data_IF_709806687393
#
_entry.id   IF_709806687393
#
_cell.length_a   1.000
_cell.length_b   1.000
_cell.length_c   1.000
_cell.angle_alpha   90.00
_cell.angle_beta   90.00
_cell.angle_gamma   90.00
#
_symmetry.space_group_name_H-M   'P 1'
#
loop_
_entity.id
_entity.type
_entity.pdbx_description
1 polymer ?
#
# COMPACT_ATOMS: atom_id res chain seq x y z
N UNK A 1 12.20 -18.26 9.48
CA UNK A 1 12.34 -18.01 8.10
C UNK A 1 12.19 -19.11 7.45
N UNK A 2 12.05 -19.08 6.29
CA UNK A 2 12.45 -20.53 5.40
C UNK A 2 13.72 -19.75 4.66
N UNK A 3 15.03 -19.73 4.68
CA UNK A 3 16.31 -19.43 4.10
C UNK A 3 16.25 -19.97 3.23
N UNK A 4 15.58 -19.34 1.98
CA UNK A 4 15.70 -19.86 0.34
C UNK A 4 16.84 -18.85 0.06
N UNK A 5 17.31 -19.75 -0.81
CA UNK A 5 18.53 -19.10 -1.53
C UNK A 5 18.30 -18.63 -2.21
N UNK A 6 18.58 -16.99 -2.88
CA UNK A 6 18.14 -16.36 -3.76
C UNK A 6 18.11 -16.93 -5.03
N UNK A 7 17.33 -16.39 -6.47
CA UNK A 7 17.53 -17.33 -7.58
C UNK A 7 18.72 -17.18 -8.35
N UNK A 8 19.62 -17.62 -8.79
CA UNK A 8 21.02 -17.14 -9.35
C UNK A 8 20.62 -16.44 -10.31
N UNK A 9 19.43 -15.77 -10.90
CA UNK A 9 19.39 -15.07 -12.10
C UNK A 9 19.45 -13.52 -11.41
N UNK A 10 18.92 -13.32 -10.17
CA UNK A 10 18.69 -11.89 -9.21
C UNK A 10 20.11 -11.66 -8.75
N UNK A 11 20.97 -12.93 -8.69
CA UNK A 11 22.92 -12.52 -8.01
C UNK A 11 23.35 -12.10 -9.51
N UNK A 12 23.18 -12.59 -10.69
CA UNK A 12 23.59 -12.15 -11.65
C UNK A 12 23.38 -11.00 -12.05
N UNK A 13 22.23 -9.89 -11.95
CA UNK A 13 22.13 -8.64 -12.36
C UNK A 13 22.26 -8.18 -11.46
N UNK A 14 22.73 -8.35 -10.11
CA UNK A 14 23.19 -7.06 -9.00
C UNK A 14 24.66 -6.93 -9.13
N UNK A 15 24.60 -5.54 -8.90
CA UNK A 15 26.04 -5.00 -8.98
C UNK A 15 26.75 -5.73 -7.12
N UNK A 16 27.97 -5.98 -7.57
CA UNK A 16 28.56 -6.85 -6.71
C UNK A 16 28.61 -6.12 -5.11
N UNK A 17 28.28 -5.45 -4.83
CA UNK A 17 28.86 -4.15 -3.89
C UNK A 17 26.97 -4.81 -2.78
N UNK A 18 25.88 -4.85 -3.53
CA UNK A 18 24.77 -4.64 -3.16
C UNK A 18 24.10 -6.40 -2.93
N UNK A 19 25.15 -7.28 -3.52
CA UNK A 19 24.94 -8.84 -3.75
C UNK A 19 24.44 -9.43 -2.64
N UNK A 20 25.19 -9.04 -1.24
CA UNK A 20 24.85 -9.72 -0.06
C UNK A 20 23.38 -9.19 0.42
N UNK A 21 22.71 -8.39 -0.23
CA UNK A 21 21.63 -8.00 0.30
C UNK A 21 20.59 -8.68 -1.33
N UNK A 22 20.98 -9.73 -1.96
CA UNK A 22 20.00 -9.88 -2.92
C UNK A 22 19.29 -10.71 -2.50
N UNK A 23 18.53 -11.24 -0.97
CA UNK A 23 17.65 -11.72 -0.30
C UNK A 23 16.09 -10.48 -0.25
N UNK A 24 16.74 -9.30 -0.04
CA UNK A 24 15.62 -8.20 -0.10
C UNK A 24 15.23 -8.34 -1.41
N UNK A 25 15.30 -8.37 -2.57
CA UNK A 25 15.07 -8.98 -4.04
C UNK A 25 13.99 -9.83 -4.19
N UNK A 26 13.93 -10.83 -3.27
CA UNK A 26 13.00 -11.93 -3.25
C UNK A 26 11.10 -10.68 -3.10
N UNK A 27 10.87 -11.87 -4.33
CA UNK A 27 9.00 -11.46 -4.04
C UNK A 27 8.57 -12.08 -2.85
N UNK A 28 8.77 -13.50 -2.13
CA UNK A 28 8.25 -14.24 -0.99
C UNK A 28 8.41 -12.84 0.76
N UNK A 29 9.89 -12.27 0.26
CA UNK A 29 9.99 -11.91 1.46
C UNK A 29 9.26 -10.65 1.33
N UNK A 30 9.09 -10.14 0.22
CA UNK A 30 7.79 -8.82 0.03
C UNK A 30 6.29 -8.91 0.29
N UNK A 31 5.86 -10.93 0.34
CA UNK A 31 5.02 -10.96 0.52
C UNK A 31 4.59 -11.23 2.26
N UNK A 32 5.11 -11.17 2.67
CA UNK A 32 4.94 -11.09 4.32
C UNK A 32 4.10 -9.93 4.93
N UNK A 33 3.03 -10.19 5.92
CA UNK A 33 2.65 -9.23 6.57
C UNK A 33 3.23 -8.49 7.56
N UNK A 34 3.18 -6.99 7.13
CA UNK A 34 4.28 -6.44 8.02
C UNK A 34 4.00 -6.49 9.55
N UNK A 35 4.97 -6.14 10.91
CA UNK A 35 4.51 -6.09 11.61
C UNK A 35 3.59 -4.89 11.75
N UNK A 36 2.95 -4.82 13.10
CA UNK A 36 2.64 -3.05 13.67
C UNK A 36 3.44 -2.09 14.19
N UNK A 37 3.50 -0.93 14.26
CA UNK A 37 4.29 0.43 14.29
C UNK A 37 3.63 1.12 14.49
N UNK A 38 4.22 1.82 15.48
CA UNK A 38 3.89 3.25 15.78
C UNK A 38 2.98 4.27 14.60
N UNK A 39 3.31 4.26 13.62
CA UNK A 39 3.08 5.02 12.39
C UNK A 39 2.06 4.25 11.43
N UNK A 40 1.84 3.35 11.78
CA UNK A 40 0.06 2.09 11.17
C UNK A 40 -0.66 3.26 10.86
N UNK A 41 -1.08 2.83 9.70
CA UNK A 41 -2.04 3.87 8.90
C UNK A 41 -3.60 3.94 9.57
N UNK A 42 -3.73 5.65 10.24
CA UNK A 42 -4.90 5.64 10.88
C UNK A 42 -5.82 6.31 10.22
N UNK A 43 -7.28 5.51 10.11
CA UNK A 43 -8.19 5.98 9.01
C UNK A 43 -9.48 6.57 10.47
N UNK A 44 -8.75 8.29 10.24
CA UNK A 44 -10.05 8.94 11.62
C UNK A 44 -10.76 9.66 10.33
N UNK A 45 -12.20 9.26 10.92
CA UNK A 45 -13.31 9.28 10.05
C UNK A 45 -13.55 11.25 10.96
N UNK A 46 -14.66 11.76 10.20
CA UNK A 46 -15.45 12.96 10.94
C UNK A 46 -16.33 12.81 11.32
N UNK A 47 -16.98 13.46 12.65
CA UNK A 47 -17.79 13.72 13.67
C UNK A 47 -19.47 13.56 12.56
N UNK A 48 -20.05 13.31 13.11
CA UNK A 48 -21.59 14.06 13.06
C UNK A 48 -21.62 15.10 13.95
N UNK A 49 -23.45 15.75 13.53
CA UNK A 49 -23.53 17.11 14.36
C UNK A 49 -23.98 16.23 15.95
N UNK A 50 -24.02 15.47 16.53
CA UNK A 50 -23.83 14.72 17.70
C UNK A 50 -22.56 14.35 18.44
N UNK A 51 -21.40 14.94 17.72
CA UNK A 51 -20.10 14.45 17.80
C UNK A 51 -19.33 13.32 17.93
N UNK A 52 -20.21 12.01 17.46
CA UNK A 52 -20.46 10.74 17.00
C UNK A 52 -19.64 10.41 15.63
N UNK A 53 -18.56 9.38 16.04
CA UNK A 53 -17.76 9.51 14.42
C UNK A 53 -18.72 8.91 13.35
N UNK A 54 -18.35 9.03 12.35
CA UNK A 54 -19.31 9.11 11.27
C UNK A 54 -19.60 7.25 11.04
N UNK A 55 -20.43 6.32 10.19
CA UNK A 55 -20.50 5.29 10.20
C UNK A 55 -19.55 5.47 9.27
N UNK A 56 -19.22 3.43 9.07
CA UNK A 56 -18.39 3.14 7.78
C UNK A 56 -19.44 3.16 6.70
N UNK A 57 -19.31 3.83 5.36
CA UNK A 57 -20.10 3.51 4.26
C UNK A 57 -20.71 2.50 3.80
N UNK A 58 -21.64 2.12 3.18
CA UNK A 58 -22.49 0.94 2.70
C UNK A 58 -22.21 1.00 1.18
N UNK A 59 -20.94 0.49 0.85
CA UNK A 59 -21.33 0.36 -0.77
C UNK A 59 -22.11 -0.39 -1.81
N UNK A 60 -22.83 -0.07 -2.59
CA UNK A 60 -23.24 -1.33 -3.63
C UNK A 60 -22.77 -2.35 -3.79
N UNK A 61 -22.57 -3.06 -4.49
CA UNK A 61 -22.07 -4.40 -5.25
C UNK A 61 -22.18 -3.96 -6.95
N UNK A 62 -20.74 -4.12 -7.22
CA UNK A 62 -20.67 -3.93 -8.91
C UNK A 62 -21.37 -4.76 -9.54
N UNK A 63 -21.49 -4.62 -10.87
CA UNK A 63 -21.52 -5.87 -11.59
C UNK A 63 -20.18 -6.05 -12.40
N UNK A 64 -19.89 -7.16 -12.83
CA UNK A 64 -18.84 -7.62 -12.98
C UNK A 64 -19.18 -8.52 -14.12
N UNK A 65 -18.24 -8.52 -15.35
CA UNK A 65 -17.89 -10.02 -16.24
C UNK A 65 -17.63 -11.35 -15.88
N UNK A 66 -17.42 -11.87 -16.40
CA UNK A 66 -16.83 -13.61 -16.13
C UNK A 66 -15.86 -13.38 -15.77
N UNK A 67 -14.49 -12.63 -16.66
CA UNK A 67 -13.04 -12.53 -16.49
C UNK A 67 -12.72 -11.64 -15.53
N UNK A 68 -13.47 -10.82 -15.20
CA UNK A 68 -13.62 -10.08 -13.93
C UNK A 68 -13.34 -10.92 -12.50
N UNK A 69 -14.83 -11.45 -12.57
CA UNK A 69 -14.96 -12.65 -11.92
C UNK A 69 -13.58 -13.75 -11.20
N UNK A 70 -13.30 -14.36 -12.51
CA UNK A 70 -11.76 -15.06 -12.10
C UNK A 70 -10.78 -14.26 -11.72
N UNK A 71 -10.27 -13.44 -12.63
CA UNK A 71 -9.50 -12.01 -11.17
C UNK A 71 -9.92 -11.85 -9.73
N UNK A 72 -10.83 -11.62 -9.86
CA UNK A 72 -11.28 -11.05 -8.36
C UNK A 72 -10.89 -12.69 -7.53
N UNK A 73 -11.73 -13.22 -8.02
CA UNK A 73 -11.42 -15.25 -6.66
C UNK A 73 -9.82 -15.53 -6.97
N UNK A 74 -9.05 -15.20 -7.70
CA UNK A 74 -7.65 -14.98 -7.70
C UNK A 74 -6.85 -14.19 -7.14
N UNK A 75 -7.55 -12.89 -7.27
CA UNK A 75 -6.72 -11.76 -6.07
C UNK A 75 -7.47 -12.14 -4.62
N UNK A 76 -8.54 -12.40 -4.46
CA UNK A 76 -8.55 -12.82 -3.28
C UNK A 76 -8.28 -14.24 -2.59
N UNK A 77 -7.64 -14.17 -3.32
CA UNK A 77 -7.24 -16.31 -2.55
C UNK A 77 -5.36 -15.69 -2.35
N UNK A 78 -5.12 -14.76 -3.29
CA UNK A 78 -3.58 -14.68 -2.88
C UNK A 78 -3.09 -13.44 -2.02
N UNK A 79 -4.36 -12.53 -1.74
CA UNK A 79 -4.53 -11.70 -0.63
C UNK A 79 -4.86 -12.10 0.34
N UNK A 80 -5.44 -13.35 0.58
CA UNK A 80 -5.61 -14.31 2.19
C UNK A 80 -4.17 -15.02 2.18
N UNK A 81 -3.98 -15.59 1.32
CA UNK A 81 -2.99 -16.35 1.61
C UNK A 81 -1.34 -15.59 1.88
N UNK A 82 -1.48 -14.34 1.53
CA UNK A 82 -0.43 -13.36 2.41
C UNK A 82 -0.64 -12.66 3.83
N UNK A 83 -2.03 -13.22 4.19
CA UNK A 83 -2.65 -12.44 5.75
C UNK A 83 -2.38 -10.58 4.94
N UNK A 84 -2.79 -11.01 3.94
CA UNK A 84 -2.71 -8.65 3.69
C UNK A 84 -4.38 -8.78 3.57
N UNK A 85 -5.54 -9.23 3.83
CA UNK A 85 -6.74 -9.05 3.76
C UNK A 85 -7.50 -10.61 5.19
N UNK A 86 -8.57 -10.42 5.77
CA UNK A 86 -9.71 -11.42 6.40
C UNK A 86 -10.92 -11.01 5.81
N UNK A 87 -11.98 -11.91 6.20
CA UNK A 87 -12.83 -11.83 6.07
C UNK A 87 -13.38 -10.85 6.86
N UNK A 88 -14.49 -10.43 6.98
CA UNK A 88 -14.76 -8.77 7.72
C UNK A 88 -16.25 -9.20 7.80
N UNK A 89 -16.45 -8.68 9.23
CA UNK A 89 -17.72 -8.50 9.77
C UNK A 89 -18.08 -6.95 9.69
N UNK A 90 -17.87 -6.28 9.37
CA UNK A 90 -18.04 -4.69 8.92
C UNK A 90 -19.34 -4.75 8.76
N UNK A 91 -20.01 -3.62 9.32
CA UNK A 91 -21.13 -3.11 9.20
C UNK A 91 -21.65 -2.52 7.70
N UNK A 92 -20.43 -2.00 7.09
CA UNK A 92 -20.36 -1.26 5.58
C UNK A 92 -19.57 -1.92 4.86
N UNK A 93 -18.83 -1.24 4.04
CA UNK A 93 -17.85 -1.80 2.80
C UNK A 93 -18.21 -1.13 1.30
N UNK A 94 -16.83 -0.67 1.22
CA UNK A 94 -16.34 -0.28 -0.17
C UNK A 94 -16.76 -1.48 -1.06
N UNK A 95 -17.22 -0.93 -2.45
CA UNK A 95 -17.35 -2.01 -3.65
C UNK A 95 -15.84 -2.34 -4.57
N UNK A 96 -15.64 -3.47 -5.01
CA UNK A 96 -14.48 -3.41 -5.61
C UNK A 96 -15.34 -3.09 -7.51
N UNK A 97 -13.97 -2.50 -8.37
CA UNK A 97 -13.91 -2.29 -9.75
C UNK A 97 -13.11 -2.58 -9.68
N UNK A 98 -12.41 -3.04 -11.63
CA UNK A 98 -11.57 -2.93 -12.41
C UNK A 98 -10.93 -2.01 -12.90
N UNK A 99 -9.69 -1.69 -13.01
CA UNK A 99 -8.94 -0.85 -13.90
C UNK A 99 -8.08 -1.89 -14.91
N UNK A 100 -8.47 -1.39 -16.35
CA UNK A 100 -7.56 -1.25 -17.22
C UNK A 100 -6.43 -0.97 -17.38
N UNK A 101 -5.46 -2.07 -17.26
CA UNK A 101 -4.01 -1.68 -17.75
C UNK A 101 -4.00 -1.40 -18.82
N UNK A 102 -2.39 -0.49 -19.36
CA UNK A 102 -2.36 -0.73 -20.27
C UNK A 102 -1.78 -2.09 -21.63
N UNK A 103 -1.30 -3.01 -20.63
CA UNK A 103 -0.89 -4.35 -21.30
C UNK A 103 -2.03 -5.28 -21.67
N UNK A 104 -3.76 -4.83 -21.27
CA UNK A 104 -4.88 -5.16 -21.29
C UNK A 104 -5.25 -6.06 -19.98
N UNK A 105 -4.52 -6.32 -18.93
CA UNK A 105 -4.74 -6.96 -17.83
C UNK A 105 -5.68 -6.17 -17.02
N UNK A 106 -6.31 -6.76 -15.95
CA UNK A 106 -7.40 -6.50 -15.14
C UNK A 106 -6.15 -5.62 -14.10
N UNK A 107 -6.46 -4.48 -13.04
CA UNK A 107 -6.22 -4.02 -11.64
C UNK A 107 -7.46 -3.99 -10.91
N UNK A 108 -7.28 -4.75 -9.44
CA UNK A 108 -8.13 -4.62 -8.38
C UNK A 108 -8.13 -3.51 -8.10
N UNK A 109 -9.45 -2.92 -7.92
CA UNK A 109 -9.41 -1.73 -7.41
C UNK A 109 -10.33 -1.46 -6.33
N UNK A 110 -10.26 -0.81 -4.99
CA UNK A 110 -11.59 -0.72 -3.72
C UNK A 110 -12.05 0.55 -4.07
N UNK A 111 -13.08 0.47 -4.56
CA UNK A 111 -13.47 2.18 -4.08
C UNK A 111 -13.98 2.75 -2.86
N UNK A 112 -13.29 3.73 -2.10
CA UNK A 112 -13.12 4.28 -0.89
C UNK A 112 -13.43 5.68 -1.15
N UNK A 113 -14.30 5.97 -2.61
CA UNK A 113 -14.48 7.47 -2.95
C UNK A 113 -15.40 7.97 -1.77
N UNK A 114 -16.43 7.11 -0.97
CA UNK A 114 -17.64 7.48 -0.53
C UNK A 114 -16.74 7.76 1.14
N UNK A 115 -15.64 6.66 1.23
CA UNK A 115 -14.86 6.67 2.96
C UNK A 115 -14.22 7.72 2.76
N UNK A 116 -13.54 7.87 1.70
CA UNK A 116 -12.33 8.99 1.82
C UNK A 116 -13.41 10.56 1.75
N UNK A 117 -14.28 10.44 1.46
CA UNK A 117 -15.58 11.71 1.26
C UNK A 117 -15.40 12.19 3.13
N UNK A 118 -15.36 11.08 3.40
CA UNK A 118 -15.32 11.44 5.54
C UNK A 118 -14.68 10.66 6.18
N UNK A 119 -13.25 10.78 6.06
CA UNK A 119 -12.27 10.83 5.83
C UNK A 119 -11.38 11.92 6.37
N UNK A 120 -10.61 12.41 7.33
CA UNK A 120 -9.77 13.30 7.85
C UNK A 120 -8.73 13.71 7.21
N UNK A 121 -8.52 14.43 6.39
CA UNK A 121 -7.50 14.39 5.36
C UNK A 121 -5.71 14.58 6.12
N UNK A 122 -4.78 13.67 5.94
CA UNK A 122 -4.13 13.56 6.48
C UNK A 122 -2.52 14.41 6.22
N UNK A 123 -2.79 15.56 6.35
CA UNK A 123 -1.89 16.73 5.73
C UNK A 123 -0.40 16.49 5.83
N UNK A 124 0.10 15.27 5.98
CA UNK A 124 1.96 15.26 6.28
C UNK A 124 2.17 15.34 4.98
N UNK A 125 3.49 16.48 5.46
CA UNK A 125 3.90 16.77 4.26
C UNK A 125 5.00 15.98 3.50
N UNK A 126 4.56 15.89 1.81
CA UNK A 126 5.47 15.14 1.19
C UNK A 126 6.50 16.26 0.87
N UNK A 127 8.07 15.54 0.41
CA UNK A 127 8.96 16.47 0.00
C UNK A 127 7.89 17.00 -1.29
N UNK A 128 8.87 18.66 -1.62
CA UNK A 128 8.38 19.19 -3.15
C UNK A 128 9.02 18.88 -4.01
N UNK A 129 8.56 18.21 -5.12
CA UNK A 129 9.05 17.55 -6.10
C UNK A 129 10.52 18.58 -6.59
N UNK A 130 9.70 19.82 -6.64
CA UNK A 130 10.79 20.91 -6.87
C UNK A 130 12.18 21.11 -6.58
N UNK A 131 12.67 20.54 -5.07
CA UNK A 131 13.53 20.52 -4.46
C UNK A 131 14.76 19.66 -4.60
N UNK A 132 13.26 18.19 -4.38
CA UNK A 132 13.75 16.79 -4.87
C UNK A 132 14.63 17.07 -6.02
N UNK A 133 13.90 17.54 -7.54
CA UNK A 133 14.70 17.52 -8.21
C UNK A 133 16.02 18.07 -8.28
N UNK A 134 15.83 19.51 -8.04
CA UNK A 134 16.96 20.38 -8.07
C UNK A 134 18.45 19.99 -7.08
N UNK A 135 17.96 19.12 -6.21
CA UNK A 135 19.00 18.30 -5.10
C UNK A 135 19.85 17.73 -6.93
N UNK A 136 19.47 16.58 -7.09
CA UNK A 136 19.45 15.39 -8.77
C UNK A 136 20.12 16.25 -9.11
N UNK A 137 19.60 17.21 -9.73
CA UNK A 137 20.21 17.79 -11.06
C UNK A 137 22.14 18.23 -10.78
N UNK A 138 22.44 17.78 -9.79
CA UNK A 138 23.87 18.25 -9.14
C UNK A 138 24.47 17.25 -9.00
N UNK A 139 24.09 15.88 -9.34
CA UNK A 139 24.86 14.74 -8.57
C UNK A 139 24.89 14.23 -10.13
N UNK A 140 25.98 13.25 -10.02
CA UNK A 140 26.65 12.73 -11.63
C UNK A 140 26.19 11.35 -11.77
N UNK A 141 25.85 10.52 -10.85
CA UNK A 141 25.43 9.24 -10.70
C UNK A 141 23.84 9.29 -9.82
N UNK A 142 23.37 8.42 -10.23
CA UNK A 142 21.62 8.44 -9.10
C UNK A 142 21.80 7.04 -9.39
N UNK A 143 21.32 6.45 -8.07
CA UNK A 143 20.45 4.79 -8.13
C UNK A 143 19.06 5.09 -7.57
N UNK A 144 18.14 4.70 -7.87
CA UNK A 144 16.83 4.58 -7.95
C UNK A 144 16.69 3.26 -7.57
N UNK A 145 15.83 3.02 -6.23
CA UNK A 145 15.20 1.66 -6.02
C UNK A 145 13.62 1.86 -5.50
N UNK A 146 13.21 1.41 -6.20
CA UNK A 146 11.37 1.08 -6.01
C UNK A 146 11.01 0.03 -4.81
N UNK A 147 10.06 0.79 -4.31
CA UNK A 147 9.90 -0.13 -3.06
C UNK A 147 8.59 -1.15 -3.62
N UNK A 148 8.44 -1.97 -3.91
CA UNK A 148 7.54 -3.30 -4.55
C UNK A 148 6.53 -3.66 -3.93
N UNK A 149 5.25 -2.92 -3.90
CA UNK A 149 4.20 -3.21 -3.32
C UNK A 149 4.47 -2.00 -1.84
N UNK A 150 4.90 -1.15 -1.94
CA UNK A 150 4.92 0.03 -1.34
C UNK A 150 3.62 0.24 -0.09
N UNK A 151 2.68 0.46 -0.21
CA UNK A 151 1.84 0.88 0.76
C UNK A 151 1.51 -0.53 1.31
N UNK A 152 1.54 -1.55 0.84
CA UNK A 152 1.30 -3.22 1.49
C UNK A 152 2.38 -2.98 2.03
N UNK A 153 3.73 -2.28 2.77
CA UNK A 153 4.78 -2.64 3.75
C UNK A 153 4.45 -1.96 5.20
N UNK A 154 2.77 -1.36 4.81
CA UNK A 154 2.58 -0.55 6.32
C UNK A 154 1.25 -1.37 6.78
N UNK A 155 0.95 -1.49 7.62
CA UNK A 155 0.04 -1.82 8.73
C UNK A 155 -1.33 -0.93 8.18
N UNK A 156 -2.41 -1.23 8.59
CA UNK A 156 -3.56 -0.22 8.89
C UNK A 156 -3.47 -0.68 10.52
N UNK A 157 -4.13 0.74 11.36
CA UNK A 157 -4.08 0.08 12.48
C UNK A 157 -4.99 -0.66 13.02
N UNK A 158 -4.97 -1.50 14.05
CA UNK A 158 -6.00 -2.18 14.10
C UNK A 158 -7.37 -2.15 14.63
N UNK A 159 -7.79 -0.89 15.36
CA UNK A 159 -8.37 -0.28 15.48
C UNK A 159 -9.57 0.44 14.42
N UNK A 160 -8.80 0.24 12.94
CA UNK A 160 -9.45 1.15 11.87
C UNK A 160 -9.37 0.12 10.70
N UNK A 161 -8.89 -1.27 10.83
CA UNK A 161 -9.10 -2.16 9.61
C UNK A 161 -10.20 -2.74 9.27
N UNK A 162 -11.57 -2.71 10.23
CA UNK A 162 -12.51 -3.05 9.27
C UNK A 162 -13.17 -1.51 8.68
N UNK A 163 -13.07 -0.31 9.09
CA UNK A 163 -12.92 0.88 8.14
C UNK A 163 -12.62 0.52 6.50
N UNK A 164 -11.68 -0.43 6.53
CA UNK A 164 -11.41 -1.13 5.15
C UNK A 164 -11.87 -1.41 4.71
N UNK A 165 -13.10 -2.51 4.92
CA UNK A 165 -13.76 -3.34 4.44
C UNK A 165 -14.46 -3.02 3.31
N UNK A 166 -14.45 -4.51 1.95
CA UNK A 166 -14.76 -4.17 1.31
C UNK A 166 -15.83 -5.33 1.07
N UNK A 167 -16.36 -5.39 -0.34
CA UNK A 167 -17.63 -6.29 -0.21
C UNK A 167 -17.67 -6.76 -2.08
N UNK A 168 -17.34 -8.10 -2.33
CA UNK A 168 -17.33 -8.57 -3.17
C UNK A 168 -18.45 -9.47 -3.18
N UNK A 169 -18.92 -10.36 -4.40
CA UNK A 169 -19.95 -11.38 -4.71
C UNK A 169 -19.04 -12.53 -4.50
N UNK A 170 -18.40 -12.66 -3.59
CA UNK A 170 -17.73 -13.72 -2.52
C UNK A 170 -17.65 -13.68 -1.07
N UNK A 171 -18.11 -12.36 -1.17
CA UNK A 171 -18.43 -12.29 0.82
C UNK A 171 -17.72 -10.65 1.29
N UNK A 172 -17.49 -10.33 2.12
CA UNK A 172 -16.83 -9.14 2.29
C UNK A 172 -15.32 -9.38 3.25
N UNK A 173 -14.43 -8.75 2.90
CA UNK A 173 -13.12 -8.75 3.24
C UNK A 173 -12.56 -7.71 3.79
N UNK A 174 -12.04 -7.03 4.97
CA UNK A 174 -11.10 -5.97 5.01
C UNK A 174 -9.56 -6.59 5.31
N UNK A 175 -9.06 -5.52 4.91
CA UNK A 175 -7.24 -5.33 4.77
C UNK A 175 -6.08 -5.24 6.22
N UNK A 176 -5.65 -5.53 6.22
CA UNK A 176 -4.88 -6.02 7.46
C UNK A 176 -3.70 -4.87 7.08
N UNK A 177 -3.01 -4.79 5.91
CA UNK A 177 -1.98 -3.49 5.08
C UNK A 177 -2.95 -2.58 4.68
N UNK A 178 -2.11 -1.95 4.13
CA UNK A 178 -2.77 -0.16 3.63
C UNK A 178 -2.95 -0.46 2.26
N UNK A 179 -4.36 -0.68 1.74
CA UNK A 179 -4.64 -0.69 0.52
C UNK A 179 -4.45 0.51 -0.43
N UNK A 180 -4.71 0.39 -1.51
CA UNK A 180 -4.32 1.15 -2.64
C UNK A 180 -5.97 2.01 -2.88
N UNK A 181 -6.10 3.40 -3.04
CA UNK A 181 -7.13 4.51 -2.86
C UNK A 181 -7.12 4.78 -1.89
N UNK A 182 -7.11 4.55 -0.56
CA UNK A 182 -7.16 5.26 1.06
C UNK A 182 -6.58 6.23 0.76
N UNK A 183 -7.39 8.03 1.02
CA UNK A 183 -7.36 9.09 0.88
C UNK A 183 -5.56 9.75 2.37
N UNK A 184 -5.30 8.61 3.31
CA UNK A 184 -4.30 8.95 3.85
C UNK A 184 -3.06 8.01 3.84
N UNK A 185 -3.01 7.18 2.76
CA UNK A 185 -1.89 6.14 2.69
C UNK A 185 -0.83 6.83 2.08
N UNK A 186 -0.73 7.69 1.24
CA UNK A 186 0.24 8.30 1.05
C UNK A 186 0.89 8.65 1.87
N UNK A 187 0.22 9.84 2.47
CA UNK A 187 0.70 10.81 3.70
C UNK A 187 1.51 9.66 4.91
N UNK A 188 0.93 8.70 5.10
CA UNK A 188 0.83 7.35 5.97
C UNK A 188 2.50 6.93 5.64
N UNK A 189 2.69 6.49 4.37
CA UNK A 189 3.69 5.48 4.16
C UNK A 189 4.84 6.75 3.69
N UNK A 190 4.96 8.38 3.43
CA UNK A 190 5.80 9.33 3.54
C UNK A 190 6.36 9.53 4.94
N UNK A 191 5.24 8.89 6.28
CA UNK A 191 5.77 9.08 7.35
C UNK A 191 7.15 8.00 7.79
N UNK A 192 6.09 6.44 6.99
CA UNK A 192 6.87 5.46 7.61
C UNK A 192 8.19 5.72 6.66
N UNK A 193 8.04 6.45 5.99
CA UNK A 193 10.06 6.27 5.08
C UNK A 193 10.49 7.46 5.55
N UNK A 194 10.40 8.87 6.15
CA UNK A 194 11.10 9.11 6.97
C UNK A 194 11.45 9.20 8.55
N UNK A 195 10.96 8.27 8.92
CA UNK A 195 11.14 7.22 10.05
C UNK A 195 12.16 6.24 9.83
N UNK A 196 12.09 5.38 8.95
CA UNK A 196 13.17 4.57 8.17
C UNK A 196 14.34 5.31 7.78
N UNK A 197 14.28 6.16 7.26
CA UNK A 197 15.41 7.04 6.23
C UNK A 197 15.55 8.34 6.93
N UNK A 198 15.11 9.34 8.11
CA UNK A 198 14.98 9.90 8.58
C UNK A 198 16.93 10.82 8.52
N UNK A 199 17.80 9.56 8.83
CA UNK A 199 18.92 10.23 9.39
C UNK A 199 19.65 10.36 7.80
N UNK A 200 18.90 10.19 6.91
CA UNK A 200 20.03 9.88 5.74
C UNK A 200 19.06 10.83 4.53
N UNK A 201 18.22 11.22 4.80
CA UNK A 201 17.14 11.93 4.17
C UNK A 201 17.87 13.46 3.98
N UNK A 202 18.17 14.26 2.78
CA UNK A 202 18.74 15.23 2.86
C UNK A 202 20.16 14.97 2.76
N UNK A 203 20.80 14.21 3.10
CA UNK A 203 22.32 14.33 3.21
C UNK A 203 22.57 13.25 1.99
N UNK A 204 22.81 12.20 2.06
CA UNK A 204 22.72 11.34 0.36
C UNK A 204 22.29 10.45 -0.15
N UNK A 205 20.60 10.84 0.45
CA UNK A 205 19.33 10.04 -0.49
C UNK A 205 18.10 11.06 0.23
N UNK A 206 17.04 10.85 -0.98
CA UNK A 206 15.68 11.56 -1.07
C UNK A 206 14.78 10.13 -1.46
N UNK A 207 13.40 10.68 -0.78
CA UNK A 207 12.28 9.72 -1.23
C UNK A 207 10.99 10.43 -1.07
N UNK A 208 10.71 9.83 -1.92
CA UNK A 208 9.03 10.40 -2.47
C UNK A 208 7.86 8.95 -2.71
N UNK A 209 7.45 9.05 -1.81
CA UNK A 209 6.62 7.89 -1.75
C UNK A 209 7.80 7.05 -1.79
N UNK A 210 7.07 5.44 -2.58
CA UNK A 210 8.11 4.78 -3.38
C UNK A 210 9.26 4.83 -3.91
N UNK A 211 9.47 6.01 -4.54
CA UNK A 211 10.74 6.22 -5.02
C UNK A 211 11.76 6.67 -4.15
N UNK A 212 12.59 6.02 -3.98
CA UNK A 212 14.16 6.12 -3.05
C UNK A 212 14.97 6.82 -3.78
N UNK A 213 15.94 7.76 -3.96
CA UNK A 213 16.59 8.23 -4.74
C UNK A 213 18.02 8.18 -4.00
N UNK A 214 19.40 7.33 -4.32
CA UNK A 214 20.15 7.78 -3.66
C UNK A 214 21.64 8.56 -4.64
#
# INVERSE_FOLDING_TARGET
>A
MRNIDPPEDIVKILPTEIKHWSTLFLEDQSNNLPPHRQFDMKINLDRDEKGREKQIPYGPLYNMSRDELLVLRNTLSDHLDKAWIRASSSPGGAPVLFAKKPDGGLRFCVDYRALNTITKKDRNLLPLIKETLRSISKVTWITKVDVRAAFHKLRVRKEDEEKTAFRTRFGSFEWLVTPFGLQGAPAAFQRYVNESLGNYLDVFCTAYLDDILI
#
